data_IF_294809494131
#
_entry.id   IF_294809494131
#
_cell.length_a   1.000
_cell.length_b   1.000
_cell.length_c   1.000
_cell.angle_alpha   90.00
_cell.angle_beta   90.00
_cell.angle_gamma   90.00
#
_symmetry.space_group_name_H-M   'P 1'
#
loop_
_entity.id
_entity.type
_entity.pdbx_description
1 polymer ?
#
# COMPACT_ATOMS: atom_id res chain seq x y z
N UNK A 1 -59.62 -41.10 77.66
CA UNK A 1 -59.26 -40.05 77.28
C UNK A 1 -58.10 -39.39 78.13
N UNK A 2 -56.65 -39.67 77.64
CA UNK A 2 -56.19 -38.84 76.79
C UNK A 2 -54.67 -39.61 76.95
N UNK A 3 -54.50 -39.41 75.92
CA UNK A 3 -52.75 -40.49 75.25
C UNK A 3 -51.71 -38.76 75.13
N UNK A 4 -50.77 -38.72 75.67
CA UNK A 4 -49.90 -37.87 75.42
C UNK A 4 -48.55 -38.30 74.80
N UNK A 5 -48.00 -38.60 73.42
CA UNK A 5 -46.74 -38.95 73.76
C UNK A 5 -45.45 -38.42 73.88
N UNK A 6 -44.37 -38.98 74.22
CA UNK A 6 -43.08 -38.17 73.81
C UNK A 6 -42.37 -38.34 72.72
N UNK A 7 -42.58 -37.28 72.23
CA UNK A 7 -42.01 -36.84 70.83
C UNK A 7 -40.16 -37.04 70.67
N UNK A 8 -39.64 -37.34 69.66
CA UNK A 8 -38.05 -37.20 69.47
C UNK A 8 -37.35 -35.82 69.31
N UNK A 9 -36.75 -35.28 69.70
CA UNK A 9 -36.29 -33.73 70.33
C UNK A 9 -34.39 -33.76 70.19
N UNK A 10 -34.00 -34.51 69.54
CA UNK A 10 -32.63 -35.00 70.03
C UNK A 10 -31.91 -35.05 68.63
N UNK A 11 -32.29 -34.22 67.54
CA UNK A 11 -31.93 -34.85 65.86
C UNK A 11 -31.14 -33.33 65.27
N UNK A 12 -31.61 -32.58 65.91
CA UNK A 12 -31.26 -30.98 65.19
C UNK A 12 -29.98 -30.41 65.68
N UNK A 13 -29.33 -31.11 66.79
CA UNK A 13 -27.97 -30.36 67.26
C UNK A 13 -26.81 -31.11 66.33
N UNK A 14 -26.63 -32.18 65.72
CA UNK A 14 -25.52 -32.94 65.62
C UNK A 14 -25.77 -33.13 63.96
N UNK A 15 -26.71 -33.04 62.94
CA UNK A 15 -26.73 -32.81 62.20
C UNK A 15 -25.96 -31.60 61.56
N UNK A 16 -26.24 -30.35 62.08
CA UNK A 16 -25.46 -29.19 61.66
C UNK A 16 -23.99 -29.00 61.54
N UNK A 17 -23.19 -29.74 62.82
CA UNK A 17 -22.37 -30.51 63.32
C UNK A 17 -21.34 -30.62 62.79
N UNK A 18 -22.03 -31.92 61.95
CA UNK A 18 -21.86 -32.97 60.99
C UNK A 18 -21.34 -32.57 59.79
N UNK A 19 -22.18 -31.24 59.26
CA UNK A 19 -22.24 -30.85 57.88
C UNK A 19 -21.52 -29.72 57.80
N UNK A 20 -20.63 -28.87 59.21
CA UNK A 20 -19.46 -28.22 59.29
C UNK A 20 -18.07 -29.06 58.88
N UNK A 21 -18.04 -30.08 59.76
CA UNK A 21 -17.12 -31.11 59.58
C UNK A 21 -16.98 -31.97 58.17
N UNK A 22 -17.97 -32.21 57.53
CA UNK A 22 -18.11 -32.57 56.56
C UNK A 22 -17.52 -31.13 54.99
N UNK A 23 -18.36 -30.51 55.27
CA UNK A 23 -17.48 -29.71 54.41
C UNK A 23 -15.71 -28.91 54.70
N UNK A 24 -15.47 -29.23 56.13
CA UNK A 24 -13.90 -28.97 56.45
C UNK A 24 -13.30 -30.38 55.78
N UNK A 25 -13.64 -31.43 55.87
CA UNK A 25 -12.96 -32.66 55.19
C UNK A 25 -12.99 -32.80 53.63
N UNK A 26 -14.03 -32.39 53.13
CA UNK A 26 -14.35 -32.45 51.60
C UNK A 26 -13.17 -31.14 50.60
N UNK A 27 -13.55 -29.89 51.82
CA UNK A 27 -12.49 -28.75 51.25
C UNK A 27 -10.81 -28.87 51.42
N UNK A 28 -10.49 -29.74 52.60
CA UNK A 28 -9.07 -30.72 52.80
C UNK A 28 -8.41 -32.09 51.81
N UNK A 29 -9.82 -32.49 51.45
CA UNK A 29 -9.79 -33.63 49.90
C UNK A 29 -9.38 -32.78 48.69
N UNK A 30 -9.93 -31.85 48.55
CA UNK A 30 -9.96 -30.83 47.35
C UNK A 30 -7.99 -30.30 47.57
N UNK A 31 -7.82 -30.16 48.49
CA UNK A 31 -6.12 -29.57 48.62
C UNK A 31 -5.59 -30.46 49.24
N UNK A 32 -5.46 -31.76 48.98
CA UNK A 32 -4.63 -32.63 48.70
C UNK A 32 -4.09 -32.74 48.03
N UNK A 33 -2.44 -33.54 47.52
CA UNK A 33 -1.90 -34.25 46.45
C UNK A 33 -2.93 -34.46 45.71
N UNK A 34 -3.42 -35.89 46.12
CA UNK A 34 -4.70 -36.80 45.23
C UNK A 34 -5.87 -35.91 44.95
N UNK A 35 -5.81 -35.09 45.48
CA UNK A 35 -7.63 -33.77 45.28
C UNK A 35 -7.36 -33.43 43.70
N UNK A 36 -5.49 -32.44 44.32
CA UNK A 36 -5.29 -31.54 43.04
C UNK A 36 -4.97 -32.65 41.49
N UNK A 37 -4.90 -34.20 41.92
CA UNK A 37 -3.83 -34.62 40.88
C UNK A 37 -5.43 -35.27 40.12
N UNK A 38 -6.59 -35.80 40.75
CA UNK A 38 -7.75 -36.20 40.52
C UNK A 38 -8.28 -34.86 39.45
N UNK A 39 -8.36 -33.70 39.83
CA UNK A 39 -8.67 -32.61 38.86
C UNK A 39 -8.20 -32.53 38.21
N UNK A 40 -7.30 -32.34 37.81
CA UNK A 40 -5.71 -32.34 36.82
C UNK A 40 -6.28 -32.98 35.55
N UNK A 41 -6.44 -34.58 36.00
CA UNK A 41 -7.12 -35.72 35.29
C UNK A 41 -8.18 -35.16 34.47
N UNK A 42 -9.13 -34.82 35.11
CA UNK A 42 -10.66 -34.37 34.50
C UNK A 42 -10.17 -33.17 33.97
N UNK A 43 -9.64 -32.04 34.60
CA UNK A 43 -8.86 -30.87 33.42
C UNK A 43 -8.32 -30.88 32.03
N UNK A 44 -8.04 -32.41 32.16
CA UNK A 44 -7.16 -32.65 31.33
C UNK A 44 -7.89 -33.62 30.33
N UNK A 45 -9.41 -33.86 30.77
CA UNK A 45 -10.14 -34.64 30.01
C UNK A 45 -10.64 -33.50 28.46
N UNK A 46 -10.98 -34.18 27.68
CA UNK A 46 -11.04 -33.12 25.91
C UNK A 46 -12.39 -32.71 26.29
N UNK A 47 -13.03 -33.69 26.89
CA UNK A 47 -14.92 -32.73 26.87
C UNK A 47 -14.75 -31.75 28.25
N UNK A 48 -14.38 -31.97 29.09
CA UNK A 48 -14.40 -30.71 30.04
C UNK A 48 -13.33 -29.25 29.65
N UNK A 49 -12.08 -30.01 29.14
CA UNK A 49 -11.55 -28.64 28.17
C UNK A 49 -12.29 -27.89 27.19
N UNK A 50 -13.17 -28.84 26.54
CA UNK A 50 -13.85 -28.39 25.48
C UNK A 50 -15.12 -27.29 26.28
N UNK A 51 -15.63 -27.79 27.13
CA UNK A 51 -16.64 -26.89 28.13
C UNK A 51 -16.26 -25.81 29.11
N UNK A 52 -14.87 -25.79 29.24
CA UNK A 52 -14.03 -24.80 29.77
C UNK A 52 -13.71 -23.31 29.33
N UNK A 53 -13.46 -23.91 27.67
CA UNK A 53 -12.59 -22.77 26.96
C UNK A 53 -13.98 -22.29 26.25
N UNK A 54 -14.75 -23.03 26.25
CA UNK A 54 -16.23 -22.25 25.90
C UNK A 54 -17.36 -21.08 26.13
N UNK A 55 -16.10 -20.37 27.54
CA UNK A 55 -16.13 -18.86 28.05
C UNK A 55 -15.96 -17.76 27.06
N UNK A 56 -17.46 -17.31 26.22
CA UNK A 56 -16.72 -17.09 25.23
C UNK A 56 -16.40 -15.04 25.09
N UNK A 57 -17.24 -14.79 25.95
CA UNK A 57 -16.35 -13.34 26.29
C UNK A 57 -15.09 -13.41 27.06
N UNK A 58 -14.37 -14.50 27.23
CA UNK A 58 -13.01 -14.33 28.05
C UNK A 58 -12.18 -14.73 26.53
N UNK A 59 -12.53 -15.43 25.81
CA UNK A 59 -12.06 -16.04 24.64
C UNK A 59 -12.04 -15.00 23.66
N UNK A 60 -13.19 -14.03 23.75
CA UNK A 60 -13.61 -13.07 22.49
C UNK A 60 -12.37 -11.80 22.82
N UNK A 61 -12.31 -11.70 24.66
CA UNK A 61 -11.39 -10.33 24.74
C UNK A 61 -9.90 -10.70 24.93
N UNK A 62 -9.75 -12.04 24.79
CA UNK A 62 -8.02 -12.19 24.63
C UNK A 62 -7.60 -12.38 23.21
N UNK A 63 -8.60 -12.92 22.63
CA UNK A 63 -8.07 -12.45 20.92
C UNK A 63 -8.28 -11.25 20.10
N UNK A 64 -9.03 -10.35 20.63
CA UNK A 64 -9.13 -9.04 20.72
C UNK A 64 -8.05 -8.18 20.94
N UNK A 65 -7.93 -8.60 22.30
CA UNK A 65 -6.79 -7.97 23.28
C UNK A 65 -5.23 -8.14 22.78
N UNK A 66 -5.05 -9.21 22.14
CA UNK A 66 -4.27 -10.08 21.75
C UNK A 66 -3.89 -9.53 20.45
N UNK A 67 -4.68 -9.51 19.42
CA UNK A 67 -4.44 -9.26 18.08
C UNK A 67 -4.71 -7.49 17.87
N UNK A 68 -4.50 -7.12 18.88
CA UNK A 68 -4.61 -5.46 18.78
C UNK A 68 -3.56 -4.87 19.50
N UNK A 69 -2.64 -6.30 20.17
CA UNK A 69 -2.22 -5.84 21.23
C UNK A 69 -0.68 -5.10 20.19
N UNK A 70 0.96 -4.42 20.89
CA UNK A 70 1.81 -3.90 19.98
C UNK A 70 2.02 -5.06 19.78
N UNK A 71 2.49 -6.37 20.47
CA UNK A 71 2.92 -7.85 20.12
C UNK A 71 2.33 -9.06 19.29
N UNK A 72 0.92 -8.78 19.17
CA UNK A 72 0.02 -8.52 17.99
C UNK A 72 0.56 -8.17 16.85
N UNK A 73 0.73 -6.91 16.32
CA UNK A 73 0.93 -5.65 15.33
C UNK A 73 2.41 -6.82 14.72
N UNK A 74 3.75 -6.40 15.74
CA UNK A 74 4.61 -7.14 15.76
C UNK A 74 4.74 -8.43 15.07
N UNK A 75 3.82 -9.28 15.66
CA UNK A 75 3.55 -11.02 15.06
C UNK A 75 3.13 -10.87 13.82
N UNK A 76 2.18 -10.12 13.35
CA UNK A 76 1.75 -9.57 11.99
C UNK A 76 2.92 -9.20 10.75
N UNK A 77 3.82 -8.53 11.50
CA UNK A 77 4.62 -7.77 10.63
C UNK A 77 5.61 -8.44 10.14
N UNK A 78 6.23 -9.72 11.28
CA UNK A 78 6.86 -10.60 10.69
C UNK A 78 6.69 -11.97 10.19
N UNK A 79 5.38 -12.05 9.88
CA UNK A 79 4.20 -13.57 9.58
C UNK A 79 4.51 -12.74 8.14
N UNK A 80 4.54 -11.50 8.09
CA UNK A 80 3.50 -11.05 6.46
C UNK A 80 5.64 -11.17 5.73
N UNK A 81 6.55 -10.77 6.48
CA UNK A 81 7.76 -11.13 6.15
C UNK A 81 8.20 -12.29 5.71
N UNK A 82 7.60 -13.30 6.40
CA UNK A 82 7.85 -14.78 6.03
C UNK A 82 7.19 -15.20 4.23
N UNK A 83 8.10 -15.22 2.73
CA UNK A 83 7.86 -15.66 2.12
C UNK A 83 6.55 -16.47 1.88
N UNK A 84 6.12 -17.89 2.17
CA UNK A 84 5.58 -18.81 2.29
C UNK A 84 3.99 -18.11 2.44
N UNK A 85 3.86 -17.42 4.21
CA UNK A 85 2.67 -16.85 4.44
C UNK A 85 2.23 -15.53 3.45
N UNK A 86 3.43 -14.74 3.13
CA UNK A 86 3.27 -13.93 2.52
C UNK A 86 2.37 -14.22 0.68
N UNK A 87 3.31 -14.94 0.18
CA UNK A 87 2.42 -15.51 -1.14
C UNK A 87 1.18 -16.03 -1.34
N UNK A 88 0.87 -16.66 0.07
CA UNK A 88 -0.77 -17.44 0.53
C UNK A 88 -1.89 -15.94 0.66
N UNK A 89 -1.20 -14.82 1.52
CA UNK A 89 -1.73 -13.63 1.86
C UNK A 89 -2.46 -12.98 0.27
N UNK A 90 -1.22 -12.48 -0.27
CA UNK A 90 -1.05 -12.28 -1.69
C UNK A 90 -2.09 -12.29 -2.67
N UNK A 91 -2.22 -14.14 -3.01
CA UNK A 91 -2.89 -15.00 -3.35
C UNK A 91 -4.29 -15.01 -3.29
N UNK A 92 -5.05 -15.38 -1.91
CA UNK A 92 -5.98 -14.72 -1.45
C UNK A 92 -6.95 -13.10 -1.52
N UNK A 93 -5.82 -11.91 -1.48
CA UNK A 93 -6.12 -10.60 -1.74
C UNK A 93 -5.96 -10.52 -3.73
N UNK A 94 -5.36 -11.43 -4.35
CA UNK A 94 -5.27 -11.21 -6.12
C UNK A 94 -6.47 -10.92 -6.44
N UNK A 95 -7.51 -11.57 -6.59
CA UNK A 95 -8.98 -11.16 -6.91
C UNK A 95 -9.16 -10.03 -6.47
N UNK A 96 -9.60 -9.39 -5.01
CA UNK A 96 -10.32 -8.24 -4.70
C UNK A 96 -9.19 -6.74 -5.09
N UNK A 97 -7.67 -7.10 -5.18
CA UNK A 97 -6.76 -6.00 -5.01
C UNK A 97 -6.78 -5.91 -6.96
N UNK A 98 -7.26 -6.57 -7.49
CA UNK A 98 -7.12 -6.32 -8.79
C UNK A 98 -8.76 -5.50 -9.22
N UNK A 99 -9.62 -5.89 -8.16
CA UNK A 99 -11.01 -5.14 -8.30
C UNK A 99 -10.76 -4.26 -8.31
N UNK A 100 -9.82 -3.46 -7.45
CA UNK A 100 -10.06 -2.17 -6.65
C UNK A 100 -8.68 -1.61 -7.29
N UNK A 101 -7.70 -1.83 -8.06
CA UNK A 101 -7.00 -1.50 -9.10
C UNK A 101 -7.69 -0.75 -10.29
N UNK A 102 -8.44 -1.85 -10.69
CA UNK A 102 -9.58 -1.62 -11.76
C UNK A 102 -10.50 -0.62 -11.57
N UNK A 103 -10.71 -0.46 -10.22
CA UNK A 103 -11.79 0.51 -9.85
C UNK A 103 -10.74 1.72 -9.93
N UNK A 104 -9.66 2.14 -9.41
CA UNK A 104 -8.55 3.42 -9.24
C UNK A 104 -8.37 3.67 -10.49
N UNK A 105 -8.00 3.09 -11.66
CA UNK A 105 -8.09 3.08 -12.94
C UNK A 105 -9.32 3.94 -13.27
N UNK A 106 -10.28 3.97 -12.95
CA UNK A 106 -11.23 4.86 -13.53
C UNK A 106 -11.57 6.23 -12.58
N UNK A 107 -10.83 5.63 -11.25
CA UNK A 107 -10.92 7.16 -10.48
C UNK A 107 -10.16 8.42 -10.74
N UNK A 108 -10.49 9.99 -10.95
CA UNK A 108 -9.86 10.68 -11.79
C UNK A 108 -8.09 11.02 -10.85
N UNK A 109 -8.40 11.22 -9.17
CA UNK A 109 -7.77 11.33 -8.59
C UNK A 109 -5.98 10.26 -8.83
N UNK A 110 -6.51 8.77 -8.93
CA UNK A 110 -5.31 8.19 -9.02
C UNK A 110 -5.43 7.96 -10.53
N UNK A 111 -6.01 8.59 -11.44
CA UNK A 111 -5.38 9.02 -12.80
C UNK A 111 -4.40 10.08 -12.92
N UNK A 112 -4.59 11.11 -11.82
CA UNK A 112 -3.53 12.37 -11.87
C UNK A 112 -2.45 11.85 -11.30
N UNK A 113 -2.31 10.77 -10.31
CA UNK A 113 -1.12 10.09 -9.87
C UNK A 113 -0.66 9.40 -11.06
N UNK A 114 -1.35 8.53 -11.93
CA UNK A 114 -0.51 7.91 -12.79
C UNK A 114 -0.40 8.92 -13.86
N UNK A 115 -0.72 9.62 -14.44
CA UNK A 115 -0.28 10.89 -15.17
C UNK A 115 0.89 11.58 -14.75
N UNK A 116 1.41 11.52 -13.47
CA UNK A 116 2.65 12.10 -12.72
C UNK A 116 3.58 11.17 -13.08
N UNK A 117 3.58 10.11 -13.07
CA UNK A 117 4.21 8.74 -13.06
C UNK A 117 4.83 8.61 -14.29
N UNK A 118 3.75 8.74 -15.32
CA UNK A 118 4.07 8.93 -16.79
C UNK A 118 5.34 10.28 -16.99
N UNK A 119 4.83 11.23 -16.62
CA UNK A 119 5.95 12.47 -16.71
C UNK A 119 7.39 12.15 -15.92
N UNK A 120 7.49 11.16 -15.63
CA UNK A 120 8.97 10.72 -15.17
C UNK A 120 9.62 10.79 -16.34
N UNK A 121 10.95 11.24 -16.30
CA UNK A 121 12.29 11.17 -17.23
C UNK A 121 12.40 9.79 -18.07
N UNK A 122 12.15 8.51 -17.15
CA UNK A 122 11.99 7.48 -17.86
C UNK A 122 11.00 7.47 -18.91
N UNK A 123 10.01 7.93 -18.62
CA UNK A 123 8.97 7.29 -19.66
C UNK A 123 8.85 8.39 -20.79
N UNK A 124 9.74 9.59 -20.50
CA UNK A 124 9.77 10.72 -21.45
C UNK A 124 10.62 10.05 -22.69
N UNK A 125 11.60 9.78 -22.01
CA UNK A 125 13.31 9.16 -22.84
C UNK A 125 12.54 7.82 -23.73
N UNK A 126 11.10 7.18 -23.49
CA UNK A 126 10.63 6.04 -24.18
C UNK A 126 9.77 6.61 -25.02
N UNK A 127 8.94 7.38 -24.51
CA UNK A 127 8.13 8.33 -25.63
C UNK A 127 9.43 9.07 -26.93
N UNK A 128 9.69 9.34 -26.42
CA UNK A 128 10.89 10.45 -27.47
C UNK A 128 11.54 9.27 -28.47
N UNK A 129 11.83 7.84 -27.89
CA UNK A 129 12.09 6.94 -28.65
C UNK A 129 11.07 6.72 -29.86
N UNK A 130 9.89 6.28 -28.85
CA UNK A 130 8.79 5.96 -30.01
C UNK A 130 8.17 7.05 -31.13
N UNK A 131 8.11 8.49 -30.92
CA UNK A 131 8.29 9.25 -31.45
C UNK A 131 9.43 9.43 -33.00
N UNK A 132 10.83 8.76 -32.80
CA UNK A 132 11.99 8.42 -33.30
C UNK A 132 11.43 7.16 -34.21
N UNK A 133 10.51 6.44 -33.97
CA UNK A 133 10.58 5.04 -34.95
C UNK A 133 10.29 5.41 -36.34
N UNK A 134 10.12 4.53 -36.86
CA UNK A 134 9.95 4.52 -38.23
C UNK A 134 8.65 5.04 -38.76
N UNK A 135 7.31 4.19 -37.84
CA UNK A 135 6.35 4.54 -37.84
C UNK A 135 5.58 5.62 -37.98
N UNK A 136 5.96 6.32 -36.73
CA UNK A 136 5.41 7.23 -36.31
C UNK A 136 6.37 8.56 -37.30
N UNK A 137 7.65 8.46 -38.12
CA UNK A 137 8.29 9.47 -38.54
C UNK A 137 7.01 8.95 -40.12
N UNK A 138 6.53 8.16 -40.91
CA UNK A 138 5.62 7.69 -41.86
C UNK A 138 4.26 8.41 -41.46
N UNK A 139 3.82 8.61 -40.06
CA UNK A 139 2.67 9.61 -39.90
C UNK A 139 2.76 10.81 -40.01
N UNK A 140 3.69 11.17 -39.77
CA UNK A 140 4.42 12.32 -39.57
C UNK A 140 4.41 13.03 -41.20
N UNK A 141 5.36 12.43 -41.46
CA UNK A 141 5.60 12.82 -43.41
C UNK A 141 4.25 13.08 -43.94
N UNK A 142 3.07 12.19 -43.76
CA UNK A 142 1.97 12.48 -44.02
C UNK A 142 1.33 13.31 -43.36
N UNK A 143 1.16 13.41 -42.20
CA UNK A 143 0.80 14.70 -41.98
C UNK A 143 1.87 16.01 -42.06
N UNK A 144 2.75 15.99 -42.88
CA UNK A 144 3.20 17.47 -43.60
C UNK A 144 2.96 17.61 -44.89
N UNK A 145 2.67 16.34 -45.31
CA UNK A 145 2.22 16.62 -46.91
C UNK A 145 1.24 16.78 -46.94
N UNK A 146 0.30 16.92 -45.90
CA UNK A 146 -1.50 17.14 -46.01
C UNK A 146 -1.26 18.42 -45.40
N UNK A 147 -0.01 19.04 -44.89
CA UNK A 147 -0.32 20.51 -44.30
C UNK A 147 0.20 21.17 -45.23
N UNK A 148 1.16 20.69 -46.03
CA UNK A 148 1.77 21.52 -47.50
C UNK A 148 0.70 21.52 -48.33
N UNK A 149 -0.19 20.88 -48.21
CA UNK A 149 -1.70 20.87 -49.19
C UNK A 149 -2.31 21.53 -49.40
N UNK A 150 -2.44 22.61 -47.65
CA UNK A 150 -2.84 23.30 -47.22
C UNK A 150 -2.95 24.76 -47.36
N UNK A 151 -4.39 25.50 -48.41
CA UNK A 151 -4.32 26.80 -49.14
C UNK A 151 -3.40 27.89 -48.03
N UNK A 152 -3.45 27.25 -46.75
CA UNK A 152 -3.21 28.53 -45.87
C UNK A 152 -1.64 28.91 -45.49
N UNK A 153 -1.46 27.09 -45.63
CA UNK A 153 0.42 27.25 -45.62
C UNK A 153 0.84 27.10 -46.85
N UNK A 154 0.22 26.80 -47.89
CA UNK A 154 1.13 27.25 -49.39
C UNK A 154 1.15 28.82 -49.34
N UNK A 155 -0.05 29.67 -48.58
CA UNK A 155 -0.07 31.52 -48.92
C UNK A 155 1.42 31.82 -48.29
N UNK A 156 1.35 31.08 -47.11
CA UNK A 156 2.09 31.40 -45.96
C UNK A 156 3.83 31.25 -46.67
N UNK A 157 3.89 29.90 -47.27
CA UNK A 157 5.25 29.69 -47.81
C UNK A 157 5.62 30.90 -49.31
N UNK A 158 4.68 31.06 -49.77
CA UNK A 158 4.73 32.06 -50.85
C UNK A 158 4.96 33.49 -50.78
N UNK A 159 4.69 33.48 -49.59
CA UNK A 159 4.86 35.40 -48.69
C UNK A 159 6.41 34.98 -48.32
N UNK A 160 6.65 34.11 -47.46
CA UNK A 160 7.91 33.78 -47.02
C UNK A 160 9.13 33.91 -48.26
N UNK A 161 8.67 33.09 -49.44
CA UNK A 161 9.45 33.12 -50.52
C UNK A 161 9.47 34.09 -51.55
N UNK A 162 8.19 35.04 -51.42
CA UNK A 162 8.64 36.47 -52.15
C UNK A 162 9.09 37.87 -51.26
N UNK A 163 9.32 37.69 -49.48
CA UNK A 163 10.08 38.28 -49.02
C UNK A 163 11.24 38.01 -49.23
N UNK A 164 11.83 36.76 -49.20
CA UNK A 164 13.02 36.36 -49.29
C UNK A 164 13.80 37.01 -50.26
N UNK A 165 12.89 36.61 -51.80
CA UNK A 165 13.59 37.85 -53.05
C UNK A 165 13.17 39.23 -52.88
N UNK A 166 12.44 39.60 -51.75
CA UNK A 166 12.62 40.91 -51.90
C UNK A 166 13.72 41.39 -50.88
N UNK A 167 14.49 40.70 -50.21
CA UNK A 167 15.48 40.77 -49.93
C UNK A 167 16.93 40.75 -49.69
N UNK A 168 16.68 40.00 -51.34
CA UNK A 168 17.97 39.80 -51.90
C UNK A 168 18.64 40.62 -53.10
N UNK A 169 18.42 41.80 -53.05
CA UNK A 169 18.72 42.77 -53.98
C UNK A 169 18.85 44.15 -53.11
N UNK A 170 20.02 43.95 -52.10
CA UNK A 170 20.33 45.11 -51.82
C UNK A 170 21.96 45.11 -51.15
N UNK A 171 22.87 44.69 -51.89
CA UNK A 171 24.47 45.05 -51.74
C UNK A 171 24.94 44.36 -52.60
N UNK A 172 25.67 45.25 -54.05
CA UNK A 172 26.67 45.02 -54.83
C UNK A 172 27.30 45.74 -55.52
N UNK A 173 27.86 46.99 -55.40
CA UNK A 173 28.58 47.31 -56.13
C UNK A 173 28.33 49.26 -56.61
N UNK A 174 28.74 49.92 -55.21
CA UNK A 174 29.81 51.24 -55.48
C UNK A 174 29.92 51.62 -54.55
N UNK A 175 31.65 51.98 -54.69
CA UNK A 175 32.44 52.43 -54.40
C UNK A 175 34.03 52.08 -54.38
N UNK A 176 34.81 51.54 -54.69
CA UNK A 176 36.12 51.13 -54.57
C UNK A 176 36.25 52.43 -55.32
N UNK A 177 37.47 53.83 -54.54
CA UNK A 177 38.55 54.25 -55.03
C UNK A 177 39.33 55.04 -53.87
N UNK A 178 40.12 54.70 -53.59
CA UNK A 178 41.74 55.07 -52.61
C UNK A 178 41.70 55.93 -51.27
N UNK A 179 42.33 54.79 -50.67
CA UNK A 179 43.78 55.56 -50.49
C UNK A 179 44.26 55.56 -48.82
N UNK A 180 44.78 54.54 -48.53
CA UNK A 180 45.97 54.95 -47.52
C UNK A 180 46.09 55.72 -46.27
N UNK A 181 45.57 54.83 -44.96
CA UNK A 181 46.97 55.16 -43.90
C UNK A 181 46.79 53.98 -43.10
N UNK A 182 47.67 52.72 -42.98
CA UNK A 182 48.72 52.61 -42.18
C UNK A 182 48.73 52.94 -40.92
N UNK A 183 48.35 52.53 -39.80
CA UNK A 183 48.89 52.23 -38.34
C UNK A 183 49.03 51.21 -38.21
N UNK A 184 49.68 49.98 -37.94
CA UNK A 184 49.98 49.19 -36.80
C UNK A 184 49.83 50.02 -35.04
N UNK A 185 48.75 48.77 -34.73
CA UNK A 185 49.33 48.45 -33.24
C UNK A 185 48.90 47.11 -32.96
N UNK A 186 49.52 46.32 -32.87
CA UNK A 186 49.54 44.95 -31.91
C UNK A 186 49.42 45.55 -29.91
N UNK A 187 48.37 44.86 -29.77
CA UNK A 187 48.45 44.32 -28.39
C UNK A 187 47.70 43.47 -28.00
N UNK A 188 48.27 42.15 -27.75
CA UNK A 188 48.24 41.06 -27.49
C UNK A 188 47.81 41.73 -25.58
N UNK A 189 46.78 40.92 -24.80
CA UNK A 189 46.59 40.86 -23.76
C UNK A 189 45.23 40.13 -23.41
N UNK A 190 45.00 38.46 -23.20
CA UNK A 190 45.46 38.12 -21.96
C UNK A 190 44.35 38.58 -21.01
N UNK A 191 43.50 37.67 -20.36
CA UNK A 191 43.14 35.94 -19.83
C UNK A 191 41.88 36.07 -18.56
N UNK A 192 41.32 35.31 -18.27
CA UNK A 192 41.09 34.74 -17.03
C UNK A 192 39.80 36.03 -17.13
N UNK A 193 38.33 35.14 -16.86
CA UNK A 193 37.66 34.63 -15.53
C UNK A 193 36.31 33.79 -16.27
#
# INVERSE_FOLDING_TARGET
MTLLLTGCAAYQGEAQADYDETKRMVADVIKTEEGKQALREVLTEEEFQTSLVMEQSFVQDTITDTLTSEEGKAFWGQLIDDPKFGVKVADSMQTKNEEVLKRLMKDPDYQTMMMEVMHDPEMEQATLELMKSKEFREQIMTVIEESMQNPRFQASLQKIASESESGGNSDSEEGNNRESSSEDENSNESEEE
#
